data_IF_437450083970
#
_entry.id   IF_437450083970
#
_cell.length_a   1.000
_cell.length_b   1.000
_cell.length_c   1.000
_cell.angle_alpha   90.00
_cell.angle_beta   90.00
_cell.angle_gamma   90.00
#
_symmetry.space_group_name_H-M   'P 1'
#
loop_
_entity.id
_entity.type
_entity.pdbx_description
1 polymer ?
#
# COMPACT_ATOMS: atom_id res chain seq x y z
N UNK A 1 33.37 -0.60 -1.55
CA UNK A 1 31.82 0.71 -1.94
C UNK A 1 30.91 -0.78 -2.29
N UNK A 2 29.93 -0.70 -1.67
CA UNK A 2 28.73 -1.65 -1.77
C UNK A 2 27.82 -1.45 -3.60
N UNK A 3 27.78 -2.07 -3.94
CA UNK A 3 27.16 -2.35 -5.25
C UNK A 3 25.91 -2.40 -5.09
N UNK A 4 24.90 -1.46 -5.20
CA UNK A 4 23.42 -2.14 -5.26
C UNK A 4 23.16 -2.54 -6.44
N UNK A 5 21.98 -3.20 -6.39
CA UNK A 5 21.19 -4.26 -7.48
C UNK A 5 20.43 -3.06 -8.72
N UNK A 6 21.00 -3.60 -9.86
CA UNK A 6 20.76 -3.20 -11.07
C UNK A 6 18.76 -2.42 -10.76
N UNK A 7 17.64 -3.54 -10.28
CA UNK A 7 16.67 -3.19 -10.12
C UNK A 7 15.96 -1.92 -9.24
N UNK A 8 16.75 -1.69 -8.30
CA UNK A 8 16.96 -0.83 -7.77
C UNK A 8 17.87 0.61 -8.11
N UNK A 9 18.29 0.53 -9.08
CA UNK A 9 19.29 1.73 -9.49
C UNK A 9 18.00 2.69 -10.51
N UNK A 10 17.13 1.79 -11.47
CA UNK A 10 16.25 2.27 -12.02
C UNK A 10 15.05 2.92 -11.17
N UNK A 11 15.06 2.74 -10.17
CA UNK A 11 13.74 3.48 -9.33
C UNK A 11 13.33 5.36 -9.63
N UNK A 12 12.54 5.74 -9.74
CA UNK A 12 12.50 7.11 -9.78
C UNK A 12 12.72 7.25 -8.37
N UNK A 13 12.30 8.30 -7.47
CA UNK A 13 11.59 9.26 -6.25
C UNK A 13 10.35 9.38 -6.82
N UNK A 14 9.20 9.47 -5.91
CA UNK A 14 8.44 9.25 -5.38
C UNK A 14 7.64 10.92 -5.37
N UNK A 15 7.45 11.30 -6.74
CA UNK A 15 6.93 12.46 -7.00
C UNK A 15 5.76 13.19 -5.71
N UNK A 16 5.29 12.50 -5.40
CA UNK A 16 3.78 12.67 -4.53
C UNK A 16 4.86 12.86 -3.32
N UNK A 17 5.60 12.26 -2.87
CA UNK A 17 6.34 12.36 -1.68
C UNK A 17 7.03 13.34 -1.31
N UNK A 18 8.23 13.64 -2.43
CA UNK A 18 8.74 14.70 -2.57
C UNK A 18 7.80 16.24 -2.67
N UNK A 19 6.71 16.28 -3.15
CA UNK A 19 5.88 17.56 -3.18
C UNK A 19 5.41 17.55 -1.14
N UNK A 20 4.91 16.56 -1.08
CA UNK A 20 4.23 16.45 0.70
C UNK A 20 5.44 17.50 1.53
N UNK A 21 6.74 16.33 1.41
CA UNK A 21 8.08 16.89 2.49
C UNK A 21 8.41 18.36 2.25
N UNK A 22 8.49 19.07 1.02
CA UNK A 22 8.44 20.13 0.75
C UNK A 22 7.42 21.25 1.50
N UNK A 23 6.26 20.81 1.38
CA UNK A 23 5.48 21.31 1.98
C UNK A 23 5.24 21.45 3.41
N UNK A 24 5.71 20.82 4.11
CA UNK A 24 6.15 20.15 5.36
C UNK A 24 7.46 21.39 5.67
N UNK A 25 8.22 21.37 5.41
CA UNK A 25 9.44 21.77 5.64
C UNK A 25 9.09 23.56 5.23
N UNK A 26 8.24 23.91 4.15
CA UNK A 26 8.32 25.55 4.02
C UNK A 26 6.91 26.00 5.46
N UNK A 27 5.67 25.02 5.76
CA UNK A 27 5.51 25.32 6.69
C UNK A 27 5.85 25.43 7.90
N UNK A 28 6.71 24.45 8.29
CA UNK A 28 7.98 24.71 9.15
C UNK A 28 8.53 25.88 9.29
N UNK A 29 9.07 26.36 8.20
CA UNK A 29 9.34 27.23 8.06
C UNK A 29 8.98 28.88 8.29
N UNK A 30 7.55 28.94 8.24
CA UNK A 30 6.76 29.88 8.90
C UNK A 30 6.17 30.31 7.55
N UNK A 31 6.23 29.77 6.97
CA UNK A 31 5.54 30.07 5.19
C UNK A 31 4.03 29.43 5.30
N UNK A 32 2.86 30.33 4.96
CA UNK A 32 1.60 29.53 4.32
C UNK A 32 1.60 29.01 3.97
N UNK A 33 1.04 27.61 3.55
CA UNK A 33 1.13 26.84 2.52
C UNK A 33 -0.23 25.97 2.70
N UNK A 34 -0.94 26.03 1.18
CA UNK A 34 -2.69 24.91 1.48
C UNK A 34 -1.83 23.68 0.63
N UNK A 35 -1.70 22.90 1.33
CA UNK A 35 -0.84 21.60 1.23
C UNK A 35 -1.95 21.06 0.36
N UNK A 36 -1.99 20.41 -1.05
CA UNK A 36 -3.03 19.60 -1.74
C UNK A 36 -2.57 18.20 -2.59
N UNK A 37 -1.33 18.17 -1.70
CA UNK A 37 -0.64 16.97 -2.69
C UNK A 37 -1.10 15.58 -1.65
N UNK A 38 -1.68 15.72 0.15
CA UNK A 38 -1.69 14.55 0.60
C UNK A 38 -2.40 13.84 -0.23
N UNK A 39 -2.33 12.53 0.19
CA UNK A 39 -3.40 11.08 -0.27
C UNK A 39 -4.12 11.20 0.92
N UNK A 40 -4.14 11.19 1.98
CA UNK A 40 -5.12 10.67 3.13
C UNK A 40 -6.01 11.66 3.81
N UNK A 41 -6.73 11.26 4.68
CA UNK A 41 -8.15 12.27 4.65
C UNK A 41 -7.64 13.41 6.02
N UNK A 42 -8.50 14.07 6.60
CA UNK A 42 -7.91 14.98 7.61
C UNK A 42 -8.62 14.08 8.68
N UNK A 43 -9.64 13.65 8.75
CA UNK A 43 -9.89 13.14 10.26
C UNK A 43 -9.36 12.04 10.59
N UNK A 44 -9.22 12.25 11.50
CA UNK A 44 -8.77 10.88 12.71
C UNK A 44 -9.28 9.73 12.67
N UNK A 45 -8.12 8.68 13.41
CA UNK A 45 -9.18 7.65 13.08
C UNK A 45 -10.17 7.52 13.87
N UNK A 46 -11.05 6.85 13.96
CA UNK A 46 -12.78 6.87 15.06
C UNK A 46 -12.00 6.20 16.55
N UNK A 47 -12.58 6.64 17.51
CA UNK A 47 -12.33 6.37 18.67
C UNK A 47 -12.56 5.19 18.91
N UNK A 48 -13.62 4.19 18.15
CA UNK A 48 -13.89 2.78 18.71
C UNK A 48 -12.24 1.71 18.18
N UNK A 49 -12.14 2.50 17.32
CA UNK A 49 -10.70 1.76 16.60
C UNK A 49 -9.79 1.95 17.34
N UNK A 50 -9.35 3.41 17.72
CA UNK A 50 -8.45 3.31 18.93
C UNK A 50 -8.33 2.85 20.15
N UNK A 51 -9.47 2.43 20.96
CA UNK A 51 -10.11 1.34 21.99
C UNK A 51 -9.75 0.33 21.78
N UNK A 52 -10.48 -0.43 20.38
CA UNK A 52 -9.65 -1.44 20.27
C UNK A 52 -8.47 -1.89 20.12
N UNK A 53 -7.49 -1.30 19.46
CA UNK A 53 -6.06 -0.74 19.69
C UNK A 53 -5.30 -1.01 20.85
N UNK A 54 -6.04 0.00 21.79
CA UNK A 54 -5.46 0.03 23.01
C UNK A 54 -5.63 -1.48 23.67
N UNK A 55 -7.11 -1.90 23.92
CA UNK A 55 -7.69 -3.28 24.34
C UNK A 55 -6.68 -4.57 23.76
N UNK A 56 -6.07 -4.18 22.86
CA UNK A 56 -5.33 -5.32 22.16
C UNK A 56 -3.87 -5.22 22.60
N UNK A 57 -3.56 -4.04 22.69
CA UNK A 57 -2.40 -3.96 23.59
C UNK A 57 -2.30 -4.44 25.29
N UNK A 58 -3.36 -4.01 26.06
CA UNK A 58 -3.79 -4.32 27.45
C UNK A 58 -4.02 -6.35 27.77
N UNK A 59 -4.15 -6.83 26.57
CA UNK A 59 -4.75 -7.93 26.42
C UNK A 59 -2.92 -8.44 26.02
N UNK A 60 -2.00 -8.02 25.58
CA UNK A 60 -0.65 -8.69 25.54
C UNK A 60 -0.63 -9.12 23.87
N UNK A 61 -1.47 -8.61 23.13
CA UNK A 61 -1.47 -9.16 21.50
C UNK A 61 -0.60 -8.51 21.27
N UNK A 62 0.80 -8.91 21.56
CA UNK A 62 2.12 -8.31 20.74
C UNK A 62 2.96 -9.54 20.26
N UNK A 63 2.39 -10.85 20.16
CA UNK A 63 3.40 -12.05 19.62
C UNK A 63 3.31 -12.13 17.96
N UNK A 64 3.91 -12.67 17.36
CA UNK A 64 3.39 -12.86 15.95
C UNK A 64 2.24 -14.08 15.68
N UNK A 65 1.80 -13.15 14.88
CA UNK A 65 0.55 -13.77 14.15
C UNK A 65 0.82 -14.41 12.70
N UNK A 66 -0.25 -15.55 12.77
CA UNK A 66 0.11 -16.30 11.33
C UNK A 66 0.24 -15.86 9.95
N UNK A 67 1.17 -15.78 9.13
CA UNK A 67 1.44 -15.16 8.06
C UNK A 67 0.11 -14.67 7.22
N UNK A 68 -0.97 -15.22 7.26
CA UNK A 68 -2.19 -14.70 6.13
C UNK A 68 -3.13 -13.67 7.23
N UNK A 69 -2.55 -13.41 8.37
CA UNK A 69 -3.48 -12.49 9.08
C UNK A 69 -4.33 -13.59 10.26
N UNK A 70 -4.66 -12.74 10.98
CA UNK A 70 -5.79 -13.33 12.02
C UNK A 70 -6.82 -13.56 11.25
N UNK A 71 -7.32 -15.17 11.51
CA UNK A 71 -8.12 -15.64 11.29
C UNK A 71 -9.84 -15.19 11.38
N UNK A 72 -10.27 -14.13 12.76
CA UNK A 72 -10.82 -13.08 13.24
C UNK A 72 -10.88 -12.21 11.65
N UNK A 73 -10.10 -11.67 11.46
CA UNK A 73 -9.81 -10.27 10.62
C UNK A 73 -10.07 -10.72 8.83
N UNK A 74 -9.52 -11.87 8.60
CA UNK A 74 -10.21 -12.70 7.51
C UNK A 74 -11.74 -13.06 7.07
N UNK A 75 -11.90 -13.67 8.10
CA UNK A 75 -13.70 -13.76 8.47
C UNK A 75 -14.14 -12.34 8.05
N UNK A 76 -13.99 -11.10 9.04
CA UNK A 76 -14.53 -10.25 9.02
C UNK A 76 -14.26 -9.38 7.38
N UNK A 77 -12.93 -9.76 6.60
CA UNK A 77 -12.77 -9.20 5.33
C UNK A 77 -13.89 -9.96 4.41
N UNK A 78 -14.20 -11.30 4.38
CA UNK A 78 -15.23 -12.21 3.69
C UNK A 78 -15.95 -11.11 3.64
N UNK A 79 -16.50 -11.37 5.08
CA UNK A 79 -18.53 -10.61 5.49
C UNK A 79 -18.29 -9.68 4.71
N UNK A 80 -17.43 -8.87 4.98
CA UNK A 80 -17.30 -7.35 4.19
C UNK A 80 -17.61 -7.55 2.64
N UNK A 81 -16.43 -8.16 2.14
CA UNK A 81 -16.70 -7.87 0.60
C UNK A 81 -18.21 -8.42 0.17
N UNK A 82 -18.65 -9.66 0.93
CA UNK A 82 -20.31 -10.04 0.35
C UNK A 82 -21.10 -9.00 0.89
N UNK A 83 -20.95 -8.24 1.62
CA UNK A 83 -22.13 -7.00 2.22
C UNK A 83 -21.93 -6.23 0.76
N UNK A 84 -20.24 -5.58 0.86
CA UNK A 84 -20.12 -4.33 -0.23
C UNK A 84 -20.00 -4.93 -1.76
N UNK A 85 -19.86 -6.04 -2.05
CA UNK A 85 -19.80 -6.40 -3.73
C UNK A 85 -20.61 -7.38 -3.83
N UNK A 86 -20.83 -7.71 -2.83
CA UNK A 86 -21.67 -9.90 -3.23
C UNK A 86 -21.14 -10.79 -3.22
N UNK A 87 -19.58 -10.23 -2.92
CA UNK A 87 -18.38 -11.25 -3.40
C UNK A 87 -18.37 -12.56 -2.37
N UNK A 88 -18.17 -13.81 -3.13
CA UNK A 88 -18.24 -14.90 -1.85
C UNK A 88 -16.99 -15.26 -1.76
N UNK A 89 -16.24 -14.53 -1.01
CA UNK A 89 -14.71 -15.52 -0.53
C UNK A 89 -14.46 -16.53 0.89
N UNK A 90 -13.79 -17.32 0.51
CA UNK A 90 -13.33 -17.86 1.57
C UNK A 90 -11.56 -17.11 2.51
N UNK A 91 -11.74 -17.57 3.89
CA UNK A 91 -10.92 -16.92 4.51
C UNK A 91 -9.50 -17.49 4.15
N UNK A 92 -9.44 -18.73 3.54
CA UNK A 92 -8.01 -18.87 2.74
C UNK A 92 -7.86 -18.46 1.82
N UNK A 93 -8.60 -17.57 0.97
CA UNK A 93 -8.58 -16.64 -0.51
C UNK A 93 -8.29 -15.31 0.27
N UNK A 94 -7.73 -14.81 1.39
CA UNK A 94 -7.30 -13.76 2.04
C UNK A 94 -6.39 -13.30 2.86
N UNK A 95 -5.44 -12.65 2.07
CA UNK A 95 -3.56 -12.75 2.89
C UNK A 95 -4.22 -10.98 3.41
N UNK A 96 -3.77 -11.09 4.76
CA UNK A 96 -3.85 -9.58 5.62
C UNK A 96 -2.32 -8.63 5.20
N UNK A 97 -2.39 -7.74 4.62
CA UNK A 97 -0.74 -7.10 4.44
C UNK A 97 -0.38 -5.69 5.27
N UNK A 98 0.68 -5.16 5.24
CA UNK A 98 1.02 -3.90 5.53
C UNK A 98 0.35 -2.92 4.70
N UNK A 99 -1.48 -2.44 4.16
CA UNK A 99 -1.61 -1.62 3.79
C UNK A 99 -1.53 -2.47 1.86
N UNK A 100 -2.64 -1.40 1.55
CA UNK A 100 -3.01 -1.78 -0.30
C UNK A 100 -1.45 -2.19 -0.69
N UNK A 101 -0.65 -1.16 -0.83
CA UNK A 101 0.90 -0.71 -1.52
C UNK A 101 1.42 -2.16 -1.69
N UNK A 102 1.50 -2.91 -0.33
CA UNK A 102 2.44 -4.61 -0.28
C UNK A 102 1.69 -5.62 -0.87
N UNK A 103 -0.09 -5.57 -0.60
CA UNK A 103 -0.63 -6.55 -1.70
C UNK A 103 -0.24 -6.39 -2.69
N UNK A 104 -0.97 -5.37 -4.10
CA UNK A 104 -0.10 -5.35 -5.18
C UNK A 104 1.25 -5.56 -4.96
N UNK A 105 2.11 -5.17 -4.63
CA UNK A 105 3.24 -5.59 -4.46
C UNK A 105 3.99 -7.38 -4.33
N UNK A 106 3.67 -7.76 -3.67
CA UNK A 106 3.49 -8.99 -3.54
C UNK A 106 2.45 -10.05 -4.31
N UNK A 107 1.47 -9.12 -5.29
CA UNK A 107 1.20 -9.94 -6.10
C UNK A 107 1.86 -9.99 -7.23
N UNK A 108 2.71 -8.69 -7.96
CA UNK A 108 3.24 -8.75 -8.62
C UNK A 108 4.58 -9.39 -8.60
N UNK A 109 5.32 -9.86 -7.65
CA UNK A 109 6.12 -10.35 -7.36
C UNK A 109 6.05 -12.13 -7.07
N UNK A 110 5.08 -12.49 -7.01
CA UNK A 110 4.06 -13.20 -7.10
C UNK A 110 3.65 -14.09 -8.47
N UNK A 111 3.31 -13.03 -9.55
CA UNK A 111 2.81 -13.59 -10.39
C UNK A 111 3.81 -13.39 -12.29
N UNK A 112 5.17 -12.44 -11.77
CA UNK A 112 5.77 -11.81 -13.25
C UNK A 112 7.04 -12.55 -13.01
N UNK A 113 7.17 -13.24 -14.21
CA UNK A 113 8.38 -13.50 -14.12
C UNK A 113 9.03 -11.91 -14.81
N UNK A 114 10.32 -12.16 -15.29
CA UNK A 114 11.75 -11.07 -15.98
C UNK A 114 11.03 -10.95 -17.17
N UNK A 115 10.99 -9.37 -17.64
CA UNK A 115 10.13 -9.64 -18.92
C UNK A 115 8.85 -9.56 -19.25
N UNK A 116 7.65 -9.94 -18.89
CA UNK A 116 6.74 -10.13 -18.50
C UNK A 116 5.65 -8.66 -18.40
N UNK A 117 4.95 -8.37 -19.25
CA UNK A 117 4.45 -7.12 -20.06
C UNK A 117 3.37 -6.62 -18.63
N UNK A 118 2.96 -5.89 -17.99
CA UNK A 118 2.33 -5.07 -17.17
C UNK A 118 1.68 -3.92 -17.92
N UNK A 119 0.10 -4.11 -18.27
CA UNK A 119 -0.52 -3.37 -18.76
C UNK A 119 -1.22 -1.41 -17.59
N UNK A 120 -1.07 -0.90 -17.82
CA UNK A 120 -1.07 0.44 -17.01
C UNK A 120 -2.09 1.69 -17.94
N UNK A 121 -2.91 1.77 -17.32
CA UNK A 121 -3.81 2.84 -17.91
C UNK A 121 -3.43 4.20 -17.31
N UNK A 122 -3.19 5.11 -18.22
CA UNK A 122 -2.70 6.70 -17.49
C UNK A 122 -4.09 7.36 -17.86
N UNK A 123 -4.21 8.11 -16.48
CA UNK A 123 -3.23 8.27 -15.63
C UNK A 123 -3.15 6.87 -14.45
N UNK A 124 -2.30 7.08 -13.15
CA UNK A 124 -2.26 6.03 -12.84
C UNK A 124 -1.17 5.98 -11.77
N UNK A 125 -1.94 5.66 -10.45
CA UNK A 125 -0.84 6.02 -9.34
C UNK A 125 0.32 5.58 -9.70
N UNK A 126 1.61 6.40 -8.97
CA UNK A 126 2.75 6.45 -9.40
C UNK A 126 3.34 5.31 -9.34
N UNK A 127 3.12 4.56 -8.59
CA UNK A 127 3.38 3.52 -7.54
C UNK A 127 3.31 2.06 -8.78
N UNK A 128 2.47 1.95 -9.40
CA UNK A 128 2.44 1.18 -10.23
C UNK A 128 3.62 0.32 -11.55
N UNK A 129 4.20 1.38 -11.88
CA UNK A 129 5.20 1.13 -12.81
C UNK A 129 6.28 0.97 -12.21
N UNK A 130 6.70 1.43 -11.09
CA UNK A 130 7.67 1.28 -9.91
C UNK A 130 7.87 -0.20 -9.43
N UNK A 131 6.59 -0.48 -9.28
CA UNK A 131 6.16 -2.22 -8.68
C UNK A 131 6.56 -3.22 -9.31
N UNK A 132 6.28 -2.74 -10.61
CA UNK A 132 6.23 -3.58 -11.85
C UNK A 132 7.78 -3.88 -12.16
N UNK A 133 8.33 -2.99 -12.35
CA UNK A 133 10.19 -2.49 -12.74
C UNK A 133 10.56 -3.63 -11.50
N UNK A 134 10.46 -3.23 -10.38
CA UNK A 134 10.68 -4.01 -9.28
C UNK A 134 10.80 -5.74 -8.99
N UNK A 135 9.62 -6.03 -9.83
CA UNK A 135 9.21 -7.43 -10.47
C UNK A 135 10.39 -7.67 -11.01
N UNK A 136 11.24 -7.11 -12.00
CA UNK A 136 11.42 -7.33 -13.55
C UNK A 136 10.33 -7.20 -14.61
N UNK A 137 9.17 -6.55 -14.79
CA UNK A 137 8.45 -6.73 -15.17
C UNK A 137 8.77 -5.66 -16.02
N UNK A 138 7.58 -4.97 -17.50
CA UNK A 138 8.01 -4.33 -18.52
C UNK A 138 6.67 -3.51 -18.20
N UNK A 139 6.26 -2.28 -17.45
CA UNK A 139 5.26 -1.29 -17.53
C UNK A 139 4.91 -0.81 -19.09
N UNK A 140 3.15 -1.46 -19.20
CA UNK A 140 3.34 -0.64 -20.91
C UNK A 140 2.06 0.00 -20.41
N UNK A 141 2.72 1.70 -20.45
CA UNK A 141 1.56 2.53 -20.31
C UNK A 141 0.49 2.66 -21.21
N UNK A 142 -0.29 2.55 -21.23
CA UNK A 142 -1.82 2.89 -22.21
C UNK A 142 -2.59 4.27 -21.87
N UNK A 143 -2.45 5.24 -22.82
CA UNK A 143 -2.89 6.68 -22.62
C UNK A 143 -4.59 6.38 -22.39
N UNK A 144 -5.08 7.54 -22.20
CA UNK A 144 -6.84 7.72 -21.89
C UNK A 144 -6.91 8.07 -23.55
#
# INVERSE_FOLDING_TARGET
>A
MIKLAERVKNLKPSATLTVDAKANVLKESGVEVINLSAGEPDFDTPDYIKEAAKKALDNGMTKYVAIPGLLSLRKAICERLKIDYGFNYTPEEILVTTGAKQAIFNFLLAVLNKGDEVLILSPYWVSYPAMVEIAEGIPKIIPS
#
